data_IF_454791694109
#
_entry.id   IF_454791694109
#
_cell.length_a   1.000
_cell.length_b   1.000
_cell.length_c   1.000
_cell.angle_alpha   90.00
_cell.angle_beta   90.00
_cell.angle_gamma   90.00
#
_symmetry.space_group_name_H-M   'P 1'
#
loop_
_entity.id
_entity.type
_entity.pdbx_description
1 polymer ?
#
# COMPACT_ATOMS: atom_id res chain seq x y z
N UNK A 1 3.97 -7.58 -22.03
CA UNK A 1 3.94 -6.42 -20.36
C UNK A 1 3.00 -4.99 -21.26
N UNK A 2 1.84 -5.38 -20.31
CA UNK A 2 1.10 -3.75 -20.17
C UNK A 2 1.55 -2.84 -19.32
N UNK A 3 1.54 -1.22 -19.90
CA UNK A 3 1.86 -0.51 -19.81
C UNK A 3 1.90 -0.11 -18.30
N UNK A 4 0.68 -0.78 -17.88
CA UNK A 4 0.13 -0.87 -16.29
C UNK A 4 1.03 -1.68 -15.06
N UNK A 5 1.82 -3.22 -15.54
CA UNK A 5 2.14 -3.72 -14.43
C UNK A 5 3.58 -2.90 -14.41
N UNK A 6 4.25 -2.45 -15.22
CA UNK A 6 5.39 -1.66 -14.95
C UNK A 6 5.36 -0.53 -13.93
N UNK A 7 4.51 0.54 -14.06
CA UNK A 7 3.93 1.46 -13.54
C UNK A 7 3.24 0.96 -11.96
N UNK A 8 2.20 0.06 -11.80
CA UNK A 8 2.22 -0.75 -11.00
C UNK A 8 2.96 -0.79 -10.20
N UNK A 9 3.86 -2.01 -10.48
CA UNK A 9 5.07 -2.45 -9.82
C UNK A 9 5.97 -1.10 -9.32
N UNK A 10 6.37 0.13 -9.76
CA UNK A 10 7.05 1.25 -9.29
C UNK A 10 6.92 1.88 -8.26
N UNK A 11 5.08 1.91 -8.18
CA UNK A 11 4.54 2.47 -7.04
C UNK A 11 4.74 1.30 -6.09
N UNK A 12 4.13 0.21 -6.22
CA UNK A 12 4.44 -0.49 -5.11
C UNK A 12 5.41 -0.46 -4.25
N UNK A 13 6.69 -0.80 -5.36
CA UNK A 13 8.24 -0.33 -4.62
C UNK A 13 8.29 0.87 -3.64
N UNK A 14 7.67 1.76 -4.00
CA UNK A 14 8.23 3.04 -3.66
C UNK A 14 7.20 3.07 -2.29
N UNK A 15 5.89 2.57 -2.14
CA UNK A 15 5.21 2.21 -0.81
C UNK A 15 5.64 1.39 0.19
N UNK A 16 6.26 0.36 -0.45
CA UNK A 16 6.83 -0.39 0.43
C UNK A 16 8.28 0.17 1.02
N UNK A 17 9.38 0.84 0.34
CA UNK A 17 9.98 1.62 1.05
C UNK A 17 9.62 2.78 2.32
N UNK A 18 8.27 3.26 1.90
CA UNK A 18 7.75 4.12 2.64
C UNK A 18 7.79 3.44 4.00
N UNK A 19 7.16 1.59 4.12
CA UNK A 19 6.66 1.42 4.82
C UNK A 19 5.05 1.78 5.10
N UNK A 20 4.15 2.07 3.70
CA UNK A 20 2.98 1.76 3.86
C UNK A 20 2.71 0.46 3.67
N UNK A 21 3.00 -0.41 2.66
CA UNK A 21 2.79 -1.59 2.58
C UNK A 21 3.83 -2.82 2.95
N UNK A 22 3.86 -3.43 3.09
CA UNK A 22 4.69 -4.77 3.33
C UNK A 22 4.90 -6.31 2.83
N UNK A 23 4.04 -5.96 2.08
CA UNK A 23 4.09 -7.33 1.40
C UNK A 23 3.01 -8.96 1.90
N UNK A 24 2.66 -9.64 1.76
CA UNK A 24 2.26 -10.61 2.78
C UNK A 24 3.23 -11.27 3.30
N UNK A 25 2.66 -12.11 4.53
CA UNK A 25 3.79 -12.69 5.13
C UNK A 25 4.72 -13.99 4.16
N UNK A 26 4.50 -13.99 2.80
CA UNK A 26 5.28 -15.07 2.35
C UNK A 26 6.43 -14.51 1.44
N UNK A 27 6.75 -13.10 1.48
CA UNK A 27 7.43 -11.77 1.17
C UNK A 27 6.78 -11.78 -0.23
N UNK A 28 5.39 -12.02 -0.76
CA UNK A 28 5.06 -11.76 -2.51
C UNK A 28 4.28 -10.34 -1.57
N UNK A 29 4.11 -9.52 -3.15
CA UNK A 29 3.26 -8.62 -3.39
C UNK A 29 2.43 -8.86 -4.25
N UNK A 30 0.76 -8.90 -4.44
CA UNK A 30 0.10 -9.43 -5.42
C UNK A 30 -0.78 -8.47 -5.59
N UNK A 31 -0.63 -7.74 -6.87
CA UNK A 31 -1.33 -6.51 -7.11
C UNK A 31 -2.41 -6.97 -7.95
N UNK A 32 -2.34 -7.56 -8.46
CA UNK A 32 -3.80 -8.54 -9.40
C UNK A 32 -4.83 -9.54 -8.70
N UNK A 33 -4.15 -9.43 -6.56
CA UNK A 33 -5.48 -9.77 -5.70
C UNK A 33 -6.62 -8.76 -5.83
N UNK A 34 -7.49 -8.83 -5.38
CA UNK A 34 -8.55 -7.85 -4.55
C UNK A 34 -8.03 -7.73 -3.71
N UNK A 35 -8.09 -6.74 -2.29
CA UNK A 35 -7.43 -6.53 -1.03
C UNK A 35 -9.17 -6.61 -0.30
N UNK A 36 -9.49 -7.02 1.00
CA UNK A 36 -10.33 -6.82 2.26
C UNK A 36 -10.59 -5.33 2.58
N UNK A 37 -11.73 -4.87 2.51
CA UNK A 37 -12.16 -3.40 3.02
C UNK A 37 -11.09 -3.01 4.47
N UNK A 38 -10.91 -4.27 5.33
CA UNK A 38 -10.02 -4.10 6.37
C UNK A 38 -8.53 -3.76 5.70
N UNK A 39 -7.90 -4.40 4.95
CA UNK A 39 -6.29 -3.87 4.16
C UNK A 39 -6.39 -2.56 3.51
N UNK A 40 -7.56 -2.20 3.10
CA UNK A 40 -7.85 -0.70 2.50
C UNK A 40 -8.14 0.17 3.29
N UNK A 41 -8.65 -0.12 4.53
CA UNK A 41 -8.71 1.31 5.61
C UNK A 41 -7.33 1.15 6.32
N UNK A 42 -6.73 0.12 6.31
CA UNK A 42 -5.08 0.00 7.24
C UNK A 42 -4.03 0.74 5.85
N UNK A 43 -3.98 0.52 4.39
CA UNK A 43 -3.51 1.30 3.68
C UNK A 43 -4.12 2.99 3.68
N UNK A 44 -5.49 2.99 3.70
CA UNK A 44 -5.55 4.49 4.23
C UNK A 44 -4.78 5.34 4.84
N UNK A 45 -4.82 4.65 6.32
CA UNK A 45 -4.51 4.63 7.42
C UNK A 45 -2.80 5.42 7.72
N UNK A 46 -2.35 4.18 6.86
CA UNK A 46 -0.90 4.47 6.77
C UNK A 46 -0.49 5.64 6.22
N UNK A 47 -0.98 5.58 4.97
CA UNK A 47 -0.71 7.33 4.05
C UNK A 47 -1.12 7.78 4.74
N UNK A 48 -2.00 8.25 5.67
CA UNK A 48 -2.47 9.38 6.31
C UNK A 48 -1.99 10.13 7.62
N UNK A 49 -1.02 8.54 7.83
CA UNK A 49 0.26 9.15 9.23
C UNK A 49 1.35 9.23 8.42
N UNK A 50 1.73 8.93 7.31
CA UNK A 50 2.99 9.45 6.62
C UNK A 50 2.60 10.70 6.14
N UNK A 51 2.13 11.40 5.29
CA UNK A 51 1.58 12.43 5.47
C UNK A 51 1.54 13.68 6.71
N UNK A 52 1.56 13.12 7.30
CA UNK A 52 1.17 13.82 9.03
C UNK A 52 -0.61 14.45 8.49
N UNK A 53 -1.15 13.67 8.12
CA UNK A 53 -2.93 14.46 7.86
C UNK A 53 -4.08 13.35 8.89
N UNK A 54 -3.75 12.64 9.90
CA UNK A 54 -4.23 12.36 10.75
C UNK A 54 -4.75 13.34 11.61
N UNK A 55 -6.26 13.32 11.25
CA UNK A 55 -6.68 13.80 12.45
C UNK A 55 -6.43 13.57 13.74
N UNK A 56 -6.75 14.68 14.70
CA UNK A 56 -5.76 13.82 16.23
C UNK A 56 -6.71 13.16 16.92
N UNK A 57 -6.58 11.87 17.54
CA UNK A 57 -7.18 11.09 18.11
C UNK A 57 -8.25 11.35 19.47
N UNK A 58 -9.18 12.08 19.37
CA UNK A 58 -10.36 12.73 20.11
C UNK A 58 -10.54 11.41 21.02
#
# INVERSE_FOLDING_TARGET
PNLWDGKARKIALALHDLGIITGYEDGNFRPDQPITRMEAASLIYRTLSYLGKLPPLE
#
